data_IF_705831575111
#
_entry.id   IF_705831575111
#
_cell.length_a   1.000
_cell.length_b   1.000
_cell.length_c   1.000
_cell.angle_alpha   90.00
_cell.angle_beta   90.00
_cell.angle_gamma   90.00
#
_symmetry.space_group_name_H-M   'P 1'
#
loop_
_entity.id
_entity.type
_entity.pdbx_description
1 polymer ?
#
# COMPACT_ATOMS: atom_id res chain seq x y z
N UNK A 1 -4.49 -9.98 -6.67
CA UNK A 1 -5.23 -9.63 -7.43
C UNK A 1 -5.57 -8.02 -6.29
N UNK A 2 -3.93 -7.48 -5.74
CA UNK A 2 -4.58 -6.26 -5.09
C UNK A 2 -4.66 -5.12 -5.59
N UNK A 3 -3.70 -5.13 -6.78
CA UNK A 3 -3.63 -4.00 -7.75
C UNK A 3 -4.91 -2.87 -8.08
N UNK A 4 -6.00 -4.04 -8.34
CA UNK A 4 -7.17 -3.06 -8.90
C UNK A 4 -7.97 -2.45 -7.54
N UNK A 5 -7.71 -2.92 -6.52
CA UNK A 5 -8.32 -2.31 -5.27
C UNK A 5 -7.38 -0.86 -4.22
N UNK A 6 -5.95 -0.67 -4.60
CA UNK A 6 -5.31 0.21 -4.64
C UNK A 6 -5.45 1.11 -5.48
N UNK A 7 -5.92 1.04 -6.87
CA UNK A 7 -6.59 2.09 -7.81
C UNK A 7 -7.69 2.50 -7.94
N UNK A 8 -8.75 2.23 -7.29
CA UNK A 8 -10.46 2.30 -6.85
C UNK A 8 -10.13 3.09 -5.51
N UNK A 9 -8.98 2.46 -4.63
CA UNK A 9 -9.21 3.36 -3.30
C UNK A 9 -8.40 4.70 -3.94
N UNK A 10 -7.50 4.78 -4.67
CA UNK A 10 -6.84 6.04 -4.98
C UNK A 10 -7.86 7.13 -5.52
N UNK A 11 -8.30 6.05 -6.49
CA UNK A 11 -9.21 6.94 -7.55
C UNK A 11 -9.93 7.94 -6.32
N UNK A 12 -10.84 6.91 -5.52
CA UNK A 12 -12.11 7.69 -4.55
C UNK A 12 -11.36 8.63 -3.65
N UNK A 13 -10.40 8.26 -3.38
CA UNK A 13 -9.78 9.66 -2.25
C UNK A 13 -9.14 10.64 -3.11
N UNK A 14 -9.29 10.82 -4.35
CA UNK A 14 -9.11 11.54 -5.30
C UNK A 14 -10.48 12.47 -5.92
N UNK A 15 -11.34 11.63 -5.58
CA UNK A 15 -12.54 12.01 -5.89
C UNK A 15 -12.77 11.88 -8.04
N UNK A 16 -12.08 11.14 -8.36
CA UNK A 16 -12.15 10.93 -9.94
C UNK A 16 -13.00 9.99 -10.08
N UNK A 17 -14.04 10.40 -10.73
CA UNK A 17 -15.39 9.80 -11.47
C UNK A 17 -14.69 8.49 -12.57
N UNK A 18 -14.25 9.28 -13.43
CA UNK A 18 -13.44 8.48 -14.74
C UNK A 18 -12.04 7.68 -14.94
N UNK A 19 -11.61 6.46 -15.27
CA UNK A 19 -10.48 5.97 -14.96
C UNK A 19 -9.49 7.56 -16.02
N UNK A 20 -9.91 7.71 -17.14
CA UNK A 20 -9.44 8.70 -17.91
C UNK A 20 -8.68 9.84 -17.28
N UNK A 21 -9.46 10.65 -16.28
CA UNK A 21 -9.57 11.34 -15.70
C UNK A 21 -8.22 11.10 -14.59
N UNK A 22 -8.52 10.14 -13.91
CA UNK A 22 -7.73 9.26 -13.29
C UNK A 22 -6.16 9.08 -13.42
N UNK A 23 -6.14 8.55 -14.54
CA UNK A 23 -5.19 7.92 -15.57
C UNK A 23 -4.22 9.13 -15.95
N UNK A 24 -4.82 10.12 -16.46
CA UNK A 24 -4.27 11.42 -16.57
C UNK A 24 -3.76 12.08 -15.45
N UNK A 25 -4.03 11.86 -14.09
CA UNK A 25 -3.48 12.82 -12.50
C UNK A 25 -1.96 11.90 -12.66
N UNK A 26 -2.15 10.49 -12.64
CA UNK A 26 -1.16 9.39 -12.32
C UNK A 26 -0.08 9.75 -13.34
N UNK A 27 -0.57 10.85 -14.75
CA UNK A 27 0.63 10.57 -15.50
C UNK A 27 0.77 9.42 -16.65
N UNK A 28 -0.20 8.59 -16.49
CA UNK A 28 -0.17 7.43 -17.41
C UNK A 28 -1.14 7.02 -18.36
N UNK A 29 -1.18 6.08 -19.51
CA UNK A 29 -2.39 6.07 -20.32
C UNK A 29 -3.07 5.53 -19.83
N UNK A 30 -4.36 5.64 -20.31
CA UNK A 30 -5.80 4.68 -20.25
C UNK A 30 -5.00 3.58 -20.17
N UNK A 31 -5.21 2.93 -21.20
CA UNK A 31 -4.31 1.61 -21.61
C UNK A 31 -3.74 1.08 -20.47
N UNK A 32 -2.52 1.51 -19.44
CA UNK A 32 -1.84 1.43 -18.64
C UNK A 32 -2.88 0.75 -17.51
N UNK A 33 -4.12 1.76 -17.23
CA UNK A 33 -4.84 1.28 -16.06
C UNK A 33 -5.50 0.23 -16.31
N UNK A 34 -5.81 0.29 -17.54
CA UNK A 34 -6.94 -1.15 -18.33
C UNK A 34 -6.22 -2.18 -18.26
N UNK A 35 -4.79 -2.12 -18.25
CA UNK A 35 -3.93 -3.70 -17.95
C UNK A 35 -4.28 -3.78 -16.65
N UNK A 36 -3.85 -2.99 -15.47
CA UNK A 36 -3.46 -3.16 -14.53
C UNK A 36 -4.69 -3.46 -13.93
N UNK A 37 -6.12 -3.07 -14.13
CA UNK A 37 -7.74 -3.76 -13.80
C UNK A 37 -7.85 -5.09 -14.31
N UNK A 38 -6.86 -5.36 -15.87
CA UNK A 38 -6.96 -6.30 -16.50
C UNK A 38 -6.15 -7.59 -15.14
N UNK A 39 -5.00 -7.15 -14.99
CA UNK A 39 -4.16 -8.13 -14.54
C UNK A 39 -2.77 -8.26 -15.17
N UNK A 40 -3.32 -7.62 -16.62
CA UNK A 40 -2.07 -8.14 -17.79
C UNK A 40 -0.73 -7.54 -17.37
N UNK A 41 -0.88 -6.54 -16.15
CA UNK A 41 0.37 -5.69 -15.83
C UNK A 41 0.27 -5.71 -14.47
N UNK A 42 0.95 -5.64 -13.56
CA UNK A 42 1.90 -4.81 -12.63
C UNK A 42 2.12 -3.45 -12.40
N UNK A 43 2.00 -3.27 -11.28
CA UNK A 43 2.64 -1.38 -10.58
C UNK A 43 4.70 -1.97 -10.70
N UNK A 44 4.86 -0.33 -11.66
CA UNK A 44 6.02 -0.63 -11.38
C UNK A 44 6.35 -0.15 -10.19
N UNK A 45 7.77 0.18 -9.52
CA UNK A 45 8.02 1.26 -8.28
C UNK A 45 7.63 2.68 -8.33
N UNK A 46 7.50 3.21 -9.17
CA UNK A 46 7.19 4.93 -9.28
C UNK A 46 5.79 4.63 -9.28
N UNK A 47 4.64 3.77 -9.47
CA UNK A 47 3.50 3.82 -9.54
C UNK A 47 3.29 3.46 -8.33
N UNK A 48 3.67 2.84 -7.25
CA UNK A 48 3.68 2.16 -6.31
C UNK A 48 4.09 3.58 -5.21
N UNK A 49 5.05 4.25 -5.65
CA UNK A 49 5.35 5.25 -5.19
C UNK A 49 4.18 6.36 -4.88
N UNK A 50 3.33 6.62 -6.07
CA UNK A 50 2.76 7.24 -6.60
C UNK A 50 0.87 7.62 -5.88
N UNK A 51 0.69 5.99 -5.98
CA UNK A 51 0.14 5.06 -5.65
C UNK A 51 -0.44 5.26 -3.54
N UNK A 52 0.81 5.15 -2.83
CA UNK A 52 1.37 4.79 -1.53
C UNK A 52 0.96 6.60 -0.97
N UNK A 53 1.52 7.49 -1.86
CA UNK A 53 1.47 8.80 -1.24
C UNK A 53 0.04 9.49 -1.42
N UNK A 54 -0.73 8.94 -2.36
CA UNK A 54 -2.23 9.26 -2.32
C UNK A 54 -2.84 8.46 -1.49
N UNK A 55 -2.40 7.48 -0.75
CA UNK A 55 -3.05 6.47 0.41
C UNK A 55 -2.56 6.99 1.99
N UNK A 56 -1.69 7.82 1.75
CA UNK A 56 -1.05 7.85 2.55
C UNK A 56 -0.18 6.69 3.39
N UNK A 57 0.27 5.63 2.90
CA UNK A 57 1.06 4.08 2.98
C UNK A 57 2.33 4.16 2.86
N UNK A 58 3.22 3.24 3.45
CA UNK A 58 4.44 3.20 3.56
C UNK A 58 4.73 2.78 2.02
N UNK A 59 5.81 3.40 0.76
CA UNK A 59 5.94 2.87 -0.14
C UNK A 59 6.13 1.72 -0.10
N UNK A 60 7.19 1.56 0.85
CA UNK A 60 7.97 0.25 0.65
C UNK A 60 7.15 -1.04 1.08
N UNK A 61 6.01 -0.80 1.91
CA UNK A 61 5.15 -1.44 2.44
C UNK A 61 4.36 -2.28 1.00
N UNK A 62 3.76 -0.68 0.17
CA UNK A 62 3.05 -1.53 -0.75
C UNK A 62 4.26 -1.97 -2.09
N UNK A 63 5.39 -1.49 -2.07
CA UNK A 63 6.29 -2.37 -2.92
C UNK A 63 6.56 -4.07 -2.62
N UNK A 64 6.22 -4.38 -1.28
CA UNK A 64 6.50 -5.26 -0.60
C UNK A 64 5.65 -6.13 -1.28
N UNK A 65 3.95 -5.96 -0.93
CA UNK A 65 3.28 -6.25 -1.30
C UNK A 65 2.62 -6.72 -3.06
N UNK A 66 3.23 -6.17 -3.71
CA UNK A 66 2.57 -6.03 -4.46
C UNK A 66 3.96 -7.23 -5.57
N UNK A 67 5.03 -6.97 -5.00
CA UNK A 67 5.85 -7.55 -5.65
C UNK A 67 6.13 -9.32 -4.81
N UNK A 68 5.69 -9.62 -3.64
CA UNK A 68 4.79 -10.50 -2.93
C UNK A 68 3.98 -11.50 -3.96
N UNK A 69 3.31 -10.65 -4.52
CA UNK A 69 1.96 -11.24 -5.13
C UNK A 69 2.14 -11.39 -6.50
N UNK A 70 3.44 -10.22 -7.03
CA UNK A 70 3.53 -10.58 -8.94
C UNK A 70 4.68 -11.17 -9.19
N UNK A 71 5.76 -11.55 -8.44
CA UNK A 71 6.87 -12.06 -8.86
C UNK A 71 6.56 -13.22 -9.31
N UNK A 72 7.23 -14.03 -10.44
CA UNK A 72 6.48 -15.29 -11.20
C UNK A 72 8.18 -15.94 -10.90
N UNK A 73 8.92 -15.69 -10.48
CA UNK A 73 10.43 -16.79 -9.81
C UNK A 73 9.87 -16.12 -8.30
N UNK A 74 9.97 -17.99 -7.95
CA UNK A 74 9.49 -18.41 -6.78
C UNK A 74 10.51 -17.85 -5.78
N UNK A 75 11.30 -18.10 -6.10
CA UNK A 75 12.69 -17.81 -5.22
C UNK A 75 12.87 -16.32 -4.36
N UNK A 76 12.67 -15.92 -5.36
CA UNK A 76 12.09 -13.87 -5.72
C UNK A 76 10.94 -13.90 -4.73
N UNK A 77 9.92 -14.59 -4.95
CA UNK A 77 8.80 -14.42 -4.42
C UNK A 77 8.27 -14.09 -2.97
N UNK A 78 9.37 -15.62 -2.32
CA UNK A 78 9.23 -16.42 -1.52
C UNK A 78 10.34 -15.16 -0.28
N UNK A 79 11.40 -14.45 -0.70
CA UNK A 79 12.05 -13.58 -0.58
C UNK A 79 10.96 -12.18 -0.37
N UNK A 80 10.09 -12.10 -1.08
CA UNK A 80 9.40 -10.82 -0.94
C UNK A 80 8.54 -11.63 0.18
N UNK A 81 7.67 -12.46 0.04
CA UNK A 81 6.67 -12.87 0.97
C UNK A 81 7.39 -13.04 2.77
N UNK A 82 8.58 -13.14 2.71
CA UNK A 82 9.15 -13.18 4.01
C UNK A 82 9.54 -11.83 4.79
N UNK A 83 9.75 -10.96 4.01
CA UNK A 83 9.64 -9.15 3.88
C UNK A 83 8.37 -8.70 4.38
N UNK A 84 6.99 -9.52 3.75
CA UNK A 84 6.31 -8.64 4.01
C UNK A 84 5.64 -9.22 5.09
N UNK A 85 6.14 -10.28 5.63
CA UNK A 85 5.65 -10.89 7.27
C UNK A 85 6.08 -10.30 8.29
N UNK A 86 7.74 -10.13 8.06
CA UNK A 86 8.71 -9.51 8.65
C UNK A 86 8.08 -7.72 9.17
N UNK A 87 7.53 -7.16 7.76
CA UNK A 87 6.80 -5.73 7.94
C UNK A 87 5.65 -6.03 8.56
N UNK A 88 4.64 -7.12 8.55
CA UNK A 88 3.54 -6.95 9.48
C UNK A 88 3.42 -7.21 10.90
N UNK A 89 4.68 -8.02 11.21
CA UNK A 89 4.79 -8.38 12.29
C UNK A 89 5.61 -6.81 13.24
N UNK A 90 6.43 -6.25 12.50
CA UNK A 90 6.83 -5.06 12.62
C UNK A 90 5.52 -3.66 13.25
N UNK A 91 4.76 -3.60 12.28
CA UNK A 91 3.17 -2.79 12.52
C UNK A 91 2.50 -2.95 14.08
N UNK A 92 2.56 -4.60 14.34
CA UNK A 92 1.84 -5.01 15.10
C UNK A 92 2.62 -4.50 16.43
N UNK A 93 3.88 -4.69 16.22
CA UNK A 93 4.79 -4.43 17.55
C UNK A 93 4.48 -2.85 17.97
N UNK A 94 4.86 -1.52 17.27
CA UNK A 94 4.63 0.00 17.12
C UNK A 94 3.51 -0.03 17.42
N UNK A 95 2.24 -0.64 17.02
CA UNK A 95 1.00 0.00 17.39
C UNK A 95 0.73 -0.55 18.74
N UNK A 96 1.36 -1.37 19.68
CA UNK A 96 1.05 -1.76 20.76
C UNK A 96 1.53 -0.75 21.65
N UNK A 97 3.01 -0.75 21.68
CA UNK A 97 3.70 0.22 22.50
C UNK A 97 3.39 1.65 22.79
N UNK A 98 2.69 1.79 21.36
CA UNK A 98 2.17 3.64 21.56
C UNK A 98 1.06 3.80 21.95
N UNK A 99 -0.17 2.31 22.44
CA UNK A 99 -0.98 2.59 22.48
C UNK A 99 -0.93 2.53 24.64
N UNK A 100 -0.07 1.71 24.90
CA UNK A 100 0.18 1.12 26.44
C UNK A 100 1.19 2.27 26.58
N UNK A 101 1.90 3.36 26.17
CA UNK A 101 2.00 4.08 26.81
C UNK A 101 0.85 5.65 27.13
N UNK A 102 0.32 5.47 26.18
CA UNK A 102 -1.03 6.36 25.95
C UNK A 102 -1.87 5.96 27.30
N UNK A 103 -1.65 4.87 27.46
CA UNK A 103 -3.09 4.22 28.51
C UNK A 103 -1.95 4.75 29.74
N UNK A 104 -0.99 4.53 30.02
CA UNK A 104 0.16 4.94 31.49
C UNK A 104 0.25 6.28 31.48
N UNK A 105 0.41 7.47 30.04
CA UNK A 105 0.60 8.75 30.58
C UNK A 105 -0.97 9.04 31.01
N UNK A 106 -1.91 8.77 30.61
CA UNK A 106 -3.44 9.10 31.21
C UNK A 106 -3.60 8.45 32.36
N UNK A 107 -3.54 7.50 32.86
CA UNK A 107 -3.79 7.00 34.35
C UNK A 107 -2.78 7.21 35.59
N UNK A 108 -1.70 8.20 34.81
CA UNK A 108 -0.78 8.69 35.95
C UNK A 108 -1.13 10.58 36.24
N UNK A 109 -1.87 10.55 35.07
CA UNK A 109 -2.62 11.90 35.33
C UNK A 109 -3.76 11.93 36.15
N UNK A 110 -4.02 11.10 36.84
CA UNK A 110 -5.83 10.92 37.70
C UNK A 110 -5.64 10.64 39.13
N UNK A 111 -4.11 10.63 39.49
CA UNK A 111 -3.15 10.17 41.15
C UNK A 111 -3.71 11.18 41.97
N UNK A 112 -3.76 12.32 41.56
CA UNK A 112 -3.93 13.58 42.48
C UNK A 112 -5.22 14.33 43.03
#
# INVERSE_FOLDING_TARGET
>A
MDVERYLNDAKAKLGFESDYAFAKKLGVTQASITRYRKGDSTFDEYMCFQIADILGLDPSDLITEVKATTEKNPQKQAFWKDRLIEKAGKAIRGGLTKLRLIWIMLNLRYIH
#
